data_IF_016353033891
#
_entry.id   IF_016353033891
#
_cell.length_a   1.000
_cell.length_b   1.000
_cell.length_c   1.000
_cell.angle_alpha   90.00
_cell.angle_beta   90.00
_cell.angle_gamma   90.00
#
_symmetry.space_group_name_H-M   'P 1'
#
loop_
_entity.id
_entity.type
_entity.pdbx_description
1 polymer ?
#
# COMPACT_ATOMS: atom_id res chain seq x y z
N UNK A 1 -0.15 24.03 15.49
CA UNK A 1 -0.59 24.47 14.88
C UNK A 1 -1.40 23.91 13.88
N UNK A 2 -2.42 23.49 14.11
CA UNK A 2 -3.10 22.87 12.59
C UNK A 2 -3.76 23.95 11.78
N UNK A 3 -2.96 23.54 10.69
CA UNK A 3 -3.31 24.37 9.81
C UNK A 3 -4.80 23.63 9.05
N UNK A 4 -6.06 24.72 9.14
CA UNK A 4 -7.20 24.00 8.47
C UNK A 4 -6.76 24.04 7.11
N UNK A 5 -7.02 23.21 6.27
CA UNK A 5 -6.92 23.27 4.91
C UNK A 5 -7.72 23.85 4.15
N UNK A 6 -8.20 24.29 2.83
CA UNK A 6 -10.05 24.86 2.53
C UNK A 6 -10.56 23.26 2.76
N UNK A 7 -11.82 23.91 2.98
CA UNK A 7 -13.40 23.41 2.90
C UNK A 7 -13.49 22.61 1.76
N UNK A 8 -13.32 21.55 1.75
CA UNK A 8 -13.71 20.73 0.38
C UNK A 8 -14.57 19.40 0.71
N UNK A 9 -15.03 18.90 0.08
CA UNK A 9 -15.77 18.02 0.33
C UNK A 9 -14.27 16.22 0.11
N UNK A 10 -13.98 15.76 0.72
CA UNK A 10 -13.34 14.89 0.69
C UNK A 10 -13.52 13.31 -0.35
N UNK A 11 -13.47 13.08 -1.22
CA UNK A 11 -13.26 12.60 -2.57
C UNK A 11 -12.82 11.10 -2.00
N UNK A 12 -13.23 10.06 -1.49
CA UNK A 12 -12.69 8.73 -1.80
C UNK A 12 -12.15 7.66 -2.62
N UNK A 13 -11.00 7.06 -3.29
CA UNK A 13 -11.20 6.54 -4.37
C UNK A 13 -10.72 5.10 -3.49
N UNK A 14 -11.52 3.77 -3.49
CA UNK A 14 -10.95 2.39 -3.34
C UNK A 14 -10.60 1.85 -4.24
N UNK A 15 -10.10 0.58 -4.02
CA UNK A 15 -9.59 -0.78 -4.87
C UNK A 15 -10.95 -1.23 -5.47
N UNK A 16 -11.38 -2.17 -6.14
CA UNK A 16 -12.16 -2.89 -6.35
C UNK A 16 -12.38 -4.14 -5.60
N UNK A 17 -13.58 -4.68 -4.94
CA UNK A 17 -13.52 -6.19 -3.87
C UNK A 17 -12.68 -7.25 -4.33
N UNK A 18 -12.29 -7.52 -5.65
CA UNK A 18 -11.26 -8.66 -5.71
C UNK A 18 -9.71 -8.12 -5.76
N UNK A 19 -9.67 -6.89 -5.25
CA UNK A 19 -8.23 -6.41 -4.85
C UNK A 19 -7.86 -7.13 -3.64
N UNK A 20 -6.48 -7.45 -3.57
CA UNK A 20 -5.86 -7.86 -2.00
C UNK A 20 -5.55 -6.47 -1.61
N UNK A 21 -5.36 -5.68 -2.20
CA UNK A 21 -5.38 -4.38 -1.35
C UNK A 21 -6.45 -3.79 -0.46
N UNK A 22 -7.62 -3.70 -1.28
CA UNK A 22 -9.27 -3.71 -0.97
C UNK A 22 -9.20 -4.76 0.30
N UNK A 23 -9.37 -5.86 0.06
CA UNK A 23 -9.70 -6.51 1.30
C UNK A 23 -8.47 -6.40 2.41
N UNK A 24 -6.74 -6.15 2.64
CA UNK A 24 -6.07 -5.74 3.11
C UNK A 24 -6.18 -4.60 4.02
N UNK A 25 -6.86 -3.17 3.37
CA UNK A 25 -7.23 -2.13 3.94
C UNK A 25 -8.58 -2.31 5.17
N UNK A 26 -9.67 -3.25 4.24
CA UNK A 26 -10.72 -3.20 5.21
C UNK A 26 -10.39 -3.47 6.41
N UNK A 27 -9.70 -4.95 6.54
CA UNK A 27 -9.34 -6.07 7.31
C UNK A 27 -8.34 -4.74 8.71
N UNK A 28 -7.10 -4.32 8.32
CA UNK A 28 -6.18 -4.00 8.64
C UNK A 28 -6.47 -2.42 9.54
N UNK A 29 -6.98 -1.62 8.54
CA UNK A 29 -7.12 -0.28 8.68
C UNK A 29 -8.70 0.26 9.05
N UNK A 30 -9.93 -0.52 8.35
CA UNK A 30 -11.29 -0.05 8.69
C UNK A 30 -11.74 -1.01 9.76
N UNK A 31 -10.49 -2.16 10.63
CA UNK A 31 -11.45 -3.30 11.27
C UNK A 31 -12.31 -4.12 10.85
N UNK A 32 -12.71 -4.66 9.77
CA UNK A 32 -14.05 -5.49 9.27
C UNK A 32 -15.13 -4.32 9.20
N UNK A 33 -14.45 -2.92 9.46
CA UNK A 33 -16.22 -2.44 9.09
C UNK A 33 -16.64 -1.72 7.37
N UNK A 34 -17.70 -1.68 7.09
CA UNK A 34 -17.34 -1.46 6.00
C UNK A 34 -16.99 -0.13 5.20
N UNK A 35 -16.59 0.25 3.87
CA UNK A 35 -16.47 1.89 3.36
C UNK A 35 -17.65 2.21 3.44
N UNK A 36 -16.88 3.88 3.69
CA UNK A 36 -18.48 4.77 3.70
C UNK A 36 -18.85 4.59 2.43
N UNK A 37 -20.30 5.22 2.57
CA UNK A 37 -20.91 5.72 1.73
C UNK A 37 -20.69 6.46 0.19
N UNK A 38 -20.84 6.50 -0.86
CA UNK A 38 -20.20 6.84 -2.00
C UNK A 38 -18.57 6.98 -2.56
N UNK A 39 -18.09 5.85 -1.58
CA UNK A 39 -16.66 5.60 -2.10
C UNK A 39 -16.88 5.41 -3.27
N UNK A 40 -15.87 6.21 -4.25
CA UNK A 40 -15.38 5.55 -5.78
C UNK A 40 -14.24 4.02 -5.61
N UNK A 41 -14.84 3.30 -6.54
CA UNK A 41 -14.27 2.01 -7.17
C UNK A 41 -13.30 2.13 -8.37
N UNK A 42 -12.28 2.03 -8.17
CA UNK A 42 -11.18 1.98 -8.76
C UNK A 42 -10.50 0.35 -9.47
N UNK A 43 -10.74 0.17 -10.66
CA UNK A 43 -9.97 -1.41 -11.53
C UNK A 43 -8.75 -1.55 -11.16
N UNK A 44 -7.73 -0.53 -10.79
CA UNK A 44 -6.46 -0.75 -10.81
C UNK A 44 -5.98 0.10 -10.11
N UNK A 45 -4.67 0.11 -9.69
CA UNK A 45 -4.12 0.92 -8.69
C UNK A 45 -3.15 2.16 -9.39
N UNK A 46 -2.79 2.24 -10.89
CA UNK A 46 -2.93 3.37 -11.38
C UNK A 46 -4.19 4.41 -11.02
N UNK A 47 -5.18 3.33 -11.81
CA UNK A 47 -6.57 4.41 -11.38
C UNK A 47 -6.91 5.15 -10.50
N UNK A 48 -6.36 4.95 -9.40
CA UNK A 48 -6.60 5.11 -8.09
C UNK A 48 -5.34 6.42 -7.82
N UNK A 49 -4.28 6.68 -8.09
CA UNK A 49 -3.46 7.46 -8.33
C UNK A 49 -3.38 8.51 -9.40
N UNK A 50 -4.33 8.08 -10.79
CA UNK A 50 -4.52 9.43 -11.95
C UNK A 50 -5.88 9.81 -11.33
N UNK A 51 -6.63 9.36 -10.58
CA UNK A 51 -7.84 10.03 -10.09
C UNK A 51 -7.78 10.96 -8.47
N UNK A 52 -6.44 10.41 -7.85
CA UNK A 52 -6.20 11.48 -6.29
C UNK A 52 -5.94 12.72 -7.58
N UNK A 53 -4.52 12.36 -8.40
CA UNK A 53 -3.96 13.16 -8.98
C UNK A 53 -4.90 14.53 -9.66
N UNK A 54 -5.68 14.04 -10.38
CA UNK A 54 -6.75 15.12 -11.40
C UNK A 54 -7.72 15.64 -10.22
N UNK A 55 -7.68 15.12 -9.12
CA UNK A 55 -9.11 15.75 -8.32
C UNK A 55 -8.49 16.07 -6.81
N UNK A 56 -9.02 17.44 -6.52
CA UNK A 56 -8.91 18.04 -5.28
C UNK A 56 -9.64 17.56 -4.49
N UNK A 57 -9.04 17.43 -3.23
CA UNK A 57 -9.82 17.09 -2.18
C UNK A 57 -9.98 15.70 -1.96
N UNK A 58 -9.24 14.82 -3.25
CA UNK A 58 -9.12 13.07 -3.28
C UNK A 58 -8.25 12.81 -1.76
N UNK A 59 -8.49 11.62 -1.46
CA UNK A 59 -7.90 10.65 -0.98
C UNK A 59 -8.16 8.97 -1.42
N UNK A 60 -6.98 8.42 -1.13
CA UNK A 60 -7.12 7.01 -2.09
C UNK A 60 -5.75 6.13 -1.05
N UNK A 61 -5.77 4.82 -1.34
CA UNK A 61 -4.62 3.72 -0.92
C UNK A 61 -4.37 3.17 -1.74
N UNK A 62 -2.80 3.14 -2.07
CA UNK A 62 -1.79 2.22 -2.70
C UNK A 62 -1.05 1.59 -2.37
N UNK A 63 -0.10 0.10 -2.64
CA UNK A 63 0.77 0.10 -2.51
C UNK A 63 2.15 0.87 -2.70
N UNK A 64 3.01 1.21 -1.75
CA UNK A 64 4.12 1.95 -1.68
C UNK A 64 4.88 2.23 -3.31
N UNK A 65 5.10 1.38 -3.77
CA UNK A 65 5.57 1.07 -4.89
C UNK A 65 5.26 1.91 -6.70
N UNK A 66 3.44 2.15 -6.20
CA UNK A 66 2.99 2.93 -6.70
C UNK A 66 3.58 4.39 -6.77
N UNK A 67 3.62 4.91 -5.35
CA UNK A 67 3.79 6.15 -5.11
C UNK A 67 4.66 7.01 -5.92
N UNK A 68 4.03 8.32 -6.39
CA UNK A 68 4.81 9.08 -7.48
C UNK A 68 4.93 10.45 -7.12
N UNK A 69 5.55 11.33 -8.11
CA UNK A 69 6.03 12.78 -7.51
C UNK A 69 4.57 13.43 -7.91
N UNK A 70 3.42 12.91 -8.36
CA UNK A 70 2.37 13.16 -8.54
C UNK A 70 1.10 13.78 -7.45
N UNK A 71 1.59 12.28 -6.26
CA UNK A 71 0.54 12.27 -5.33
C UNK A 71 1.66 12.66 -3.76
N UNK A 72 0.62 13.17 -2.47
CA UNK A 72 1.29 12.98 -1.80
C UNK A 72 0.73 12.11 -0.79
N UNK A 73 2.20 11.48 -0.40
CA UNK A 73 2.02 10.21 1.01
C UNK A 73 1.57 10.93 2.19
N UNK A 74 1.14 10.42 3.17
CA UNK A 74 0.74 10.94 4.07
C UNK A 74 1.04 10.11 5.01
N UNK A 75 1.72 10.55 6.27
CA UNK A 75 2.10 10.35 7.67
C UNK A 75 0.64 9.36 8.27
N UNK A 76 1.07 8.41 8.38
CA UNK A 76 0.39 7.85 9.54
C UNK A 76 0.44 7.64 10.91
N UNK A 77 -0.74 7.56 12.28
CA UNK A 77 -0.34 7.29 13.58
C UNK A 77 -1.38 6.06 13.88
N UNK A 78 -0.79 5.78 14.73
CA UNK A 78 -2.48 4.38 15.80
C UNK A 78 -2.60 5.45 17.04
N UNK A 79 -1.48 5.98 17.62
CA UNK A 79 -1.72 6.48 18.91
C UNK A 79 -1.84 8.28 18.88
N UNK A 80 -1.75 9.06 17.50
CA UNK A 80 -2.00 10.02 17.43
C UNK A 80 -1.31 11.04 17.96
N UNK A 81 0.07 10.66 18.71
CA UNK A 81 1.49 11.38 18.59
C UNK A 81 2.45 11.05 17.54
N UNK A 82 2.82 9.49 17.41
CA UNK A 82 3.56 9.52 16.11
C UNK A 82 3.46 9.20 15.28
N UNK A 83 3.52 10.16 14.04
CA UNK A 83 3.08 10.54 12.83
C UNK A 83 3.86 9.88 11.82
N UNK A 84 4.18 8.60 11.34
CA UNK A 84 5.00 8.29 10.23
C UNK A 84 4.95 8.21 9.12
N UNK A 85 6.13 8.27 8.19
CA UNK A 85 6.25 8.65 7.15
C UNK A 85 6.08 7.30 6.05
N UNK A 86 5.48 6.95 4.98
CA UNK A 86 5.82 5.82 3.99
C UNK A 86 7.51 5.74 3.80
N UNK A 87 7.89 4.98 3.99
CA UNK A 87 9.35 4.97 3.10
C UNK A 87 9.75 3.13 3.05
N UNK A 88 10.53 2.82 2.75
CA UNK A 88 11.61 1.63 2.29
C UNK A 88 12.18 1.53 3.96
N UNK A 89 12.61 2.38 4.83
CA UNK A 89 13.11 2.49 6.13
C UNK A 89 12.18 2.34 7.01
N UNK A 90 11.06 2.93 6.89
CA UNK A 90 10.03 2.38 8.11
C UNK A 90 9.12 1.40 7.34
N UNK A 91 9.47 1.08 6.39
CA UNK A 91 8.74 -0.41 5.91
C UNK A 91 9.44 -1.50 6.74
N UNK A 92 10.50 -1.53 6.49
CA UNK A 92 11.97 -2.58 6.62
C UNK A 92 11.34 -2.28 8.31
N UNK A 93 11.72 -1.83 9.29
CA UNK A 93 11.76 -1.23 10.37
C UNK A 93 10.10 -1.53 10.97
N UNK A 94 9.44 -2.45 10.00
CA UNK A 94 7.84 -2.49 10.58
C UNK A 94 7.03 -1.45 11.15
N UNK A 95 8.04 -0.24 11.40
CA UNK A 95 7.23 0.61 12.18
C UNK A 95 5.92 1.72 11.68
N UNK A 96 6.08 1.67 10.21
CA UNK A 96 4.62 2.31 9.81
C UNK A 96 3.75 1.55 9.66
N UNK A 97 2.48 2.16 10.40
CA UNK A 97 1.60 1.03 10.68
C UNK A 97 0.73 0.33 9.19
N UNK A 98 0.48 0.85 8.60
CA UNK A 98 -0.27 -0.09 7.35
C UNK A 98 0.70 -1.09 6.41
N UNK A 99 1.37 -2.12 6.95
CA UNK A 99 2.52 -3.04 6.15
C UNK A 99 1.88 -4.13 6.34
N UNK A 100 2.29 -4.72 5.64
CA UNK A 100 1.83 -6.11 4.84
C UNK A 100 3.23 -6.87 4.16
N UNK A 101 3.23 -8.16 4.67
CA UNK A 101 4.24 -8.62 3.33
C UNK A 101 3.27 -9.65 2.25
N UNK A 102 4.29 -9.80 1.31
CA UNK A 102 3.83 -10.12 0.11
C UNK A 102 4.25 -11.74 0.12
N UNK A 103 3.16 -12.58 0.07
CA UNK A 103 3.26 -14.20 -0.34
C UNK A 103 3.03 -14.93 -1.57
N UNK A 104 4.40 -15.69 -2.04
CA UNK A 104 4.04 -17.10 -2.84
C UNK A 104 3.39 -18.17 -2.60
N UNK A 105 2.22 -18.40 -2.81
CA UNK A 105 1.67 -19.45 -2.83
C UNK A 105 1.93 -20.42 -4.21
N UNK A 106 2.31 -21.70 -3.79
CA UNK A 106 2.68 -22.88 -4.71
C UNK A 106 2.70 -24.20 -4.24
N UNK A 107 1.67 -25.38 -5.20
CA UNK A 107 1.44 -26.51 -4.13
C UNK A 107 3.18 -27.32 -4.16
N UNK A 108 2.61 -28.19 -3.26
CA UNK A 108 4.05 -29.40 -2.73
C UNK A 108 4.31 -29.69 -3.69
N UNK A 109 3.57 -30.09 -4.66
CA UNK A 109 4.04 -31.17 -5.79
C UNK A 109 4.98 -30.28 -6.75
N UNK A 110 5.10 -29.17 -7.04
CA UNK A 110 5.79 -28.38 -7.46
C UNK A 110 6.79 -27.41 -7.30
N UNK A 111 7.20 -27.73 -5.75
CA UNK A 111 8.06 -27.26 -4.82
C UNK A 111 9.64 -27.52 -5.48
N UNK A 112 9.75 -28.59 -6.39
CA UNK A 112 11.60 -28.93 -7.22
C UNK A 112 11.67 -27.59 -8.23
N UNK A 113 9.94 -27.42 -9.03
CA UNK A 113 10.46 -26.25 -9.75
C UNK A 113 10.41 -25.13 -9.63
N UNK A 114 9.77 -24.52 -8.27
CA UNK A 114 9.29 -23.31 -7.52
C UNK A 114 10.70 -22.72 -6.53
N UNK A 115 10.96 -24.16 -6.03
CA UNK A 115 11.92 -23.52 -4.99
C UNK A 115 13.31 -22.60 -5.54
N UNK A 116 13.95 -22.99 -6.86
CA UNK A 116 15.37 -21.92 -7.16
C UNK A 116 15.03 -20.52 -7.11
N UNK A 117 13.31 -20.22 -7.87
CA UNK A 117 13.02 -19.14 -7.81
C UNK A 117 12.68 -18.03 -6.74
N UNK A 118 12.45 -19.15 -5.61
CA UNK A 118 11.75 -18.33 -4.40
C UNK A 118 13.48 -18.27 -3.35
N UNK A 119 14.24 -19.18 -3.52
CA UNK A 119 15.60 -18.52 -3.31
C UNK A 119 16.23 -17.54 -3.98
N UNK A 120 16.29 -17.54 -4.83
CA UNK A 120 17.22 -16.18 -5.87
C UNK A 120 16.14 -15.18 -5.38
N UNK A 121 14.72 -15.03 -4.90
CA UNK A 121 13.89 -13.80 -4.41
C UNK A 121 14.73 -13.11 -3.30
N UNK A 122 14.55 -14.37 -1.99
CA UNK A 122 14.99 -14.35 -1.07
C UNK A 122 16.56 -13.85 -0.89
N UNK A 123 17.37 -14.04 -2.36
CA UNK A 123 18.64 -14.07 -1.99
C UNK A 123 19.53 -12.36 -2.10
N UNK A 124 20.58 -11.98 -1.55
CA UNK A 124 20.87 -10.08 -1.59
C UNK A 124 20.41 -10.16 -3.20
N UNK A 125 21.19 -10.88 -3.96
CA UNK A 125 20.68 -10.38 -5.09
C UNK A 125 18.98 -9.90 -6.07
N UNK A 126 18.68 -10.72 -5.17
CA UNK A 126 16.70 -11.24 -5.18
C UNK A 126 16.05 -9.70 -4.93
N UNK A 127 16.72 -9.13 -3.16
CA UNK A 127 15.96 -8.41 -2.51
C UNK A 127 16.44 -6.60 -2.61
N UNK A 128 17.87 -6.50 -4.11
CA UNK A 128 17.80 -5.89 -4.67
C UNK A 128 17.19 -5.43 -5.70
N UNK A 129 16.65 -6.55 -6.57
CA UNK A 129 15.62 -6.27 -7.32
C UNK A 129 14.51 -5.56 -6.75
N UNK A 130 13.87 -6.44 -5.98
CA UNK A 130 12.59 -5.70 -5.31
C UNK A 130 12.98 -4.62 -4.91
N UNK A 131 13.84 -4.22 -4.06
CA UNK A 131 13.99 -2.65 -3.84
C UNK A 131 14.06 -1.70 -5.01
N UNK A 132 14.32 -2.70 -5.76
CA UNK A 132 14.37 -1.44 -7.35
C UNK A 132 12.71 -1.33 -8.37
N UNK A 133 12.17 -2.58 -7.79
CA UNK A 133 10.97 -2.26 -8.13
C UNK A 133 9.93 -1.29 -6.73
N UNK A 134 10.70 -0.80 -5.97
CA UNK A 134 9.85 0.16 -5.20
C UNK A 134 9.16 -0.90 -4.13
N UNK A 135 9.55 -2.26 -3.84
CA UNK A 135 9.29 -2.79 -2.50
C UNK A 135 10.13 -2.71 -1.43
N UNK A 136 9.22 -3.43 -0.15
CA UNK A 136 10.50 -3.17 0.98
C UNK A 136 11.24 -4.30 0.75
N UNK A 137 12.81 -4.19 0.84
CA UNK A 137 13.10 -5.79 0.83
C UNK A 137 13.07 -6.56 2.67
N UNK A 138 13.10 -7.48 2.64
CA UNK A 138 12.92 -8.37 3.74
C UNK A 138 14.23 -8.20 5.22
N UNK A 139 15.53 -7.84 4.18
CA UNK A 139 16.58 -7.72 4.90
C UNK A 139 17.48 -6.68 4.39
#
# INVERSE_FOLDING_TARGET
>A
THRRGPDLKIIVYSRETSSGTYEFFKTSVLKEKNYMPGVLSMPATGAVIQSVKQTRGAIGYVGLAYVNGYVKALHVSYDNRHFIYPNEVTGRKRIYPIIRPLFYYYTADRGSRVLPFIHFLLSPRGQQIVMKCGYVPLS
#
